data_IF_980798751742
#
_entry.id   IF_980798751742
#
_cell.length_a   1.000
_cell.length_b   1.000
_cell.length_c   1.000
_cell.angle_alpha   90.00
_cell.angle_beta   90.00
_cell.angle_gamma   90.00
#
_symmetry.space_group_name_H-M   'P 1'
#
loop_
_entity.id
_entity.type
_entity.pdbx_description
1 polymer ?
#
# COMPACT_ATOMS: atom_id res chain seq x y z
N UNK A 1 52.23 -12.12 36.01
CA UNK A 1 51.38 -11.33 35.67
C UNK A 1 50.28 -11.87 34.36
N UNK A 2 49.68 -12.30 34.61
CA UNK A 2 48.36 -12.87 33.74
C UNK A 2 47.26 -11.99 33.45
N UNK A 3 47.50 -11.45 32.13
CA UNK A 3 46.41 -10.61 31.20
C UNK A 3 45.11 -11.31 30.93
N UNK A 4 44.43 -11.36 31.75
CA UNK A 4 42.85 -11.13 31.37
C UNK A 4 42.47 -10.71 29.99
N UNK A 5 42.18 -11.91 29.51
CA UNK A 5 41.30 -11.60 27.86
C UNK A 5 40.17 -11.01 28.18
N UNK A 6 39.91 -10.08 27.89
CA UNK A 6 38.37 -9.55 27.81
C UNK A 6 37.48 -10.52 26.64
N UNK A 7 36.18 -10.45 26.88
CA UNK A 7 35.58 -11.41 25.76
C UNK A 7 35.02 -10.13 24.87
N UNK A 8 35.46 -9.80 24.04
CA UNK A 8 35.30 -8.89 22.73
C UNK A 8 34.23 -9.96 22.09
N UNK A 9 33.02 -10.01 22.27
CA UNK A 9 32.13 -10.16 20.64
C UNK A 9 30.79 -10.79 21.16
N UNK A 10 30.16 -9.30 21.88
CA UNK A 10 28.84 -9.70 21.27
C UNK A 10 28.49 -8.96 20.36
N UNK A 11 28.09 -10.07 19.06
CA UNK A 11 27.44 -9.96 17.54
C UNK A 11 26.00 -9.29 18.29
N UNK A 12 26.38 -8.20 18.17
CA UNK A 12 24.68 -6.90 18.01
C UNK A 12 23.61 -7.83 16.59
N UNK A 13 23.08 -9.11 16.95
CA UNK A 13 22.50 -8.88 15.84
C UNK A 13 21.59 -7.61 15.49
N UNK A 14 21.43 -7.27 14.54
CA UNK A 14 20.97 -6.14 13.87
C UNK A 14 19.81 -6.76 13.75
N UNK A 15 18.68 -6.47 14.70
CA UNK A 15 17.36 -6.84 14.79
C UNK A 15 16.20 -6.06 13.72
N UNK A 16 16.55 -6.40 12.55
CA UNK A 16 15.72 -5.94 11.58
C UNK A 16 14.34 -5.72 12.18
N UNK A 17 13.51 -4.36 11.66
CA UNK A 17 12.24 -4.51 11.44
C UNK A 17 11.32 -5.79 10.95
N UNK A 18 10.72 -6.34 11.83
CA UNK A 18 9.86 -7.65 11.24
C UNK A 18 8.42 -6.72 10.80
N UNK A 19 8.28 -7.16 9.60
CA UNK A 19 6.90 -6.42 9.02
C UNK A 19 5.76 -7.90 9.52
N UNK A 20 6.08 -8.81 9.25
CA UNK A 20 5.23 -10.10 9.40
C UNK A 20 4.67 -9.87 11.44
N UNK A 21 5.23 -9.12 12.00
CA UNK A 21 5.09 -9.44 13.37
C UNK A 21 4.15 -8.06 13.58
N UNK A 22 4.44 -6.76 13.40
CA UNK A 22 3.95 -5.98 13.33
C UNK A 22 2.79 -5.82 12.70
N UNK A 23 2.39 -6.29 11.42
CA UNK A 23 0.77 -6.66 11.09
C UNK A 23 0.41 -8.15 12.22
N UNK A 24 0.82 -8.49 12.41
CA UNK A 24 0.07 -9.56 12.99
C UNK A 24 -0.28 -8.71 15.01
N UNK A 25 0.88 -7.71 15.46
CA UNK A 25 0.19 -6.51 16.52
C UNK A 25 -0.63 -6.13 16.20
N UNK A 26 -0.70 -5.57 14.73
CA UNK A 26 -1.98 -4.69 14.43
C UNK A 26 -3.21 -5.48 14.35
N UNK A 27 -3.34 -7.10 13.59
CA UNK A 27 -4.76 -7.45 14.25
C UNK A 27 -4.77 -8.36 15.43
N UNK A 28 -3.96 -8.18 16.19
CA UNK A 28 -4.44 -8.70 17.74
C UNK A 28 -4.64 -7.12 18.38
N UNK A 29 -4.29 -6.07 18.18
CA UNK A 29 -4.51 -5.00 18.36
C UNK A 29 -3.83 -4.52 19.63
N UNK A 30 -2.49 -4.70 19.25
CA UNK A 30 -1.26 -4.68 20.65
C UNK A 30 -0.57 -3.13 19.97
N UNK A 31 -1.50 -2.25 20.60
CA UNK A 31 -1.12 -0.93 21.05
C UNK A 31 0.06 -0.50 21.59
N UNK A 32 0.89 -1.24 22.76
CA UNK A 32 2.30 -1.42 22.78
C UNK A 32 3.26 -1.87 22.54
N UNK A 33 2.99 -2.36 21.08
CA UNK A 33 3.83 -3.11 20.39
C UNK A 33 5.04 -1.99 19.67
N UNK A 34 4.60 -0.22 19.33
CA UNK A 34 5.61 0.08 19.21
C UNK A 34 6.43 0.71 19.86
N UNK A 35 5.66 1.10 21.19
CA UNK A 35 6.25 1.22 22.23
C UNK A 35 8.16 0.31 22.63
N UNK A 36 7.75 -0.77 22.59
CA UNK A 36 8.83 -2.13 22.78
C UNK A 36 9.42 -1.87 21.41
N UNK A 37 9.59 -1.28 20.17
CA UNK A 37 10.77 -1.56 19.06
C UNK A 37 12.00 -0.86 19.33
N UNK A 38 13.00 -1.21 19.05
CA UNK A 38 14.50 -0.24 19.36
C UNK A 38 14.24 1.23 18.88
N UNK A 39 14.93 2.54 18.84
CA UNK A 39 15.01 2.92 17.98
C UNK A 39 15.03 3.14 16.66
N UNK A 40 16.32 2.11 16.17
CA UNK A 40 16.39 1.39 15.01
C UNK A 40 15.15 0.82 13.81
N UNK A 41 14.42 -0.01 14.79
CA UNK A 41 13.25 -0.37 14.17
C UNK A 41 12.36 0.45 13.78
N UNK A 42 12.01 1.61 14.95
CA UNK A 42 11.04 2.62 14.74
C UNK A 42 11.37 3.23 13.36
N UNK A 43 12.81 3.70 13.17
CA UNK A 43 12.92 4.58 12.05
C UNK A 43 12.89 3.63 10.87
N UNK A 44 12.75 2.36 10.88
CA UNK A 44 12.32 1.23 9.63
C UNK A 44 10.50 1.03 9.34
N UNK A 45 9.96 1.66 10.70
CA UNK A 45 8.59 1.60 10.44
C UNK A 45 8.12 2.74 9.29
N UNK A 46 7.42 2.03 8.43
CA UNK A 46 6.88 2.98 7.27
C UNK A 46 4.96 2.40 7.07
N UNK A 47 4.84 3.54 7.46
CA UNK A 47 2.96 3.56 7.58
C UNK A 47 2.44 3.10 6.52
N UNK A 48 2.57 4.01 5.09
CA UNK A 48 2.47 3.42 3.79
C UNK A 48 2.74 2.19 3.48
N UNK A 49 3.70 1.21 3.76
CA UNK A 49 3.60 -0.17 3.68
C UNK A 49 2.67 -0.81 4.50
N UNK A 50 2.29 -0.60 5.57
CA UNK A 50 1.69 -1.28 6.37
C UNK A 50 0.14 -1.11 5.92
N UNK A 51 0.02 0.12 5.70
CA UNK A 51 -1.55 0.29 4.80
C UNK A 51 -1.87 -1.02 4.15
N UNK A 52 -0.69 -1.07 2.51
CA UNK A 52 -0.75 -2.08 1.50
C UNK A 52 -1.08 -3.25 2.18
N UNK A 53 -0.76 -3.72 3.20
CA UNK A 53 -0.66 -4.91 3.59
C UNK A 53 -1.83 -5.46 4.38
N UNK A 54 -2.44 -4.58 5.00
CA UNK A 54 -3.65 -4.55 5.90
C UNK A 54 -4.63 -4.75 5.40
N UNK A 55 -4.56 -3.36 4.11
CA UNK A 55 -5.85 -3.96 3.22
C UNK A 55 -6.67 -5.02 2.72
N UNK A 56 -5.33 -6.41 2.88
CA UNK A 56 -5.58 -7.18 1.60
C UNK A 56 -5.59 -8.21 2.99
N UNK A 57 -6.75 -8.80 2.97
CA UNK A 57 -6.90 -10.25 3.92
C UNK A 57 -7.41 -11.07 2.78
N UNK A 58 -6.60 -12.50 3.18
CA UNK A 58 -7.08 -13.57 2.33
C UNK A 58 -7.86 -14.23 3.25
N UNK A 59 -9.03 -14.38 3.05
CA UNK A 59 -9.99 -15.75 3.74
C UNK A 59 -11.61 -15.17 3.12
N UNK A 60 -12.76 -15.49 4.03
CA UNK A 60 -14.18 -14.76 4.25
C UNK A 60 -13.43 -13.42 3.43
N UNK A 61 -14.88 -13.24 2.38
CA UNK A 61 -15.04 -11.93 1.49
C UNK A 61 -15.62 -11.00 2.46
N UNK A 62 -16.27 -10.91 3.22
CA UNK A 62 -17.08 -10.15 4.68
C UNK A 62 -15.60 -9.47 5.30
N UNK A 63 -14.57 -10.28 5.44
CA UNK A 63 -13.62 -10.20 6.48
C UNK A 63 -12.66 -8.97 5.50
N UNK A 64 -12.63 -9.86 4.07
CA UNK A 64 -11.42 -8.89 3.46
C UNK A 64 -12.51 -7.44 3.06
N UNK A 65 -13.50 -7.14 2.77
CA UNK A 65 -14.44 -6.04 2.90
C UNK A 65 -13.90 -5.19 4.14
N UNK A 66 -14.15 -5.81 4.89
CA UNK A 66 -13.91 -5.00 6.53
C UNK A 66 -13.01 -4.19 6.62
N UNK A 67 -11.84 -5.40 6.44
CA UNK A 67 -10.45 -4.72 6.17
C UNK A 67 -10.07 -3.38 5.55
N UNK A 68 -10.31 -3.94 4.07
CA UNK A 68 -10.28 -2.70 3.25
C UNK A 68 -11.15 -1.17 3.56
N UNK A 69 -12.23 -1.47 3.47
CA UNK A 69 -13.08 -0.49 4.15
C UNK A 69 -12.32 0.11 5.32
N UNK A 70 -11.46 -0.31 6.59
CA UNK A 70 -11.67 -0.22 7.86
C UNK A 70 -10.51 0.77 7.78
N UNK A 71 -9.61 0.04 7.18
CA UNK A 71 -8.53 0.42 6.94
C UNK A 71 -8.48 2.35 6.09
N UNK A 72 -8.92 2.34 4.97
CA UNK A 72 -9.81 3.34 4.25
C UNK A 72 -10.24 4.66 4.84
N UNK A 73 -11.34 3.89 6.22
CA UNK A 73 -11.86 4.76 7.16
C UNK A 73 -10.68 5.75 7.85
N UNK A 74 -9.88 4.86 8.63
CA UNK A 74 -9.57 5.02 9.95
C UNK A 74 -7.75 5.63 9.73
N UNK A 75 -7.29 5.16 8.94
CA UNK A 75 -5.89 5.36 8.10
C UNK A 75 -5.49 5.71 6.68
N UNK A 76 -6.42 5.52 5.91
CA UNK A 76 -5.79 5.66 4.46
C UNK A 76 -5.69 7.71 4.50
N UNK A 77 -6.98 8.05 4.99
CA UNK A 77 -7.47 9.21 5.21
C UNK A 77 -6.54 10.43 5.98
N UNK A 78 -6.23 9.96 6.81
CA UNK A 78 -5.74 10.46 8.20
C UNK A 78 -4.05 10.27 8.02
N UNK A 79 -3.66 9.26 7.71
CA UNK A 79 -2.20 9.15 8.09
C UNK A 79 -1.16 10.13 7.91
N UNK A 80 -1.26 10.48 6.31
CA UNK A 80 -0.66 11.43 5.92
C UNK A 80 -0.66 12.50 5.76
N UNK A 81 -1.93 13.30 6.70
CA UNK A 81 -1.99 14.40 7.10
C UNK A 81 -0.63 14.95 7.85
N UNK A 82 0.14 16.39 7.41
CA UNK A 82 1.00 16.93 8.51
C UNK A 82 1.12 16.78 9.44
N UNK A 83 -0.19 17.13 10.48
CA UNK A 83 0.26 16.74 11.69
C UNK A 83 0.44 15.10 12.73
N UNK A 84 -0.51 14.65 11.53
CA UNK A 84 -0.26 13.03 12.38
C UNK A 84 0.83 12.65 11.46
N UNK A 85 1.74 12.98 10.44
CA UNK A 85 2.90 12.24 10.22
C UNK A 85 3.98 12.19 10.61
N UNK A 86 4.22 13.50 11.63
CA UNK A 86 4.81 13.51 12.37
C UNK A 86 5.15 12.70 13.43
N UNK A 87 4.06 12.44 13.68
CA UNK A 87 3.78 11.22 14.95
C UNK A 87 3.47 9.76 14.98
N UNK A 88 4.85 8.90 14.55
CA UNK A 88 4.52 7.44 14.38
C UNK A 88 4.12 6.90 14.93
N UNK A 89 3.77 6.95 16.40
CA UNK A 89 3.09 6.52 17.64
C UNK A 89 1.97 6.20 17.09
N UNK A 90 1.43 7.91 17.09
CA UNK A 90 0.16 7.52 16.46
C UNK A 90 -0.61 7.50 15.38
N UNK A 91 0.25 7.15 13.85
CA UNK A 91 0.22 6.45 12.80
C UNK A 91 0.29 4.94 13.23
N UNK A 92 0.98 4.26 14.16
CA UNK A 92 0.63 3.15 14.69
C UNK A 92 -0.93 2.70 15.47
N UNK A 93 -1.32 3.43 16.63
CA UNK A 93 -2.45 3.41 17.20
C UNK A 93 -3.42 3.60 15.78
N UNK A 94 -3.49 4.98 15.10
CA UNK A 94 -4.34 4.48 13.71
C UNK A 94 -4.59 3.18 13.10
N UNK A 95 -3.20 2.32 12.77
CA UNK A 95 -3.39 1.25 12.06
C UNK A 95 -4.03 0.28 13.11
N UNK A 96 -3.92 0.16 14.01
CA UNK A 96 -4.11 -1.11 15.01
C UNK A 96 -5.84 -0.52 14.99
N UNK A 97 -6.26 0.46 15.44
CA UNK A 97 -7.81 0.86 15.34
C UNK A 97 -8.80 0.19 13.77
N UNK A 98 -7.83 -0.04 12.84
CA UNK A 98 -8.65 -0.53 11.52
C UNK A 98 -8.76 -2.17 11.75
N UNK A 99 -8.05 -2.89 12.18
CA UNK A 99 -8.18 -3.84 12.77
C UNK A 99 -9.69 -4.32 13.61
N UNK A 100 -10.17 -5.23 13.22
CA UNK A 100 -11.26 -5.83 14.16
C UNK A 100 -11.02 -6.59 15.80
N UNK A 101 -9.44 -7.06 15.69
CA UNK A 101 -9.11 -7.54 17.14
C UNK A 101 -9.56 -9.09 16.62
N UNK A 102 -9.88 -9.93 15.95
CA UNK A 102 -9.97 -11.32 15.81
C UNK A 102 -8.70 -11.86 15.94
N UNK A 103 -7.66 -11.55 15.96
CA UNK A 103 -6.16 -12.28 15.84
C UNK A 103 -5.57 -12.38 14.67
N UNK A 104 -4.77 -13.40 14.55
CA UNK A 104 -3.64 -12.99 13.35
C UNK A 104 -4.58 -13.41 11.81
N UNK A 105 -4.54 -12.41 10.92
CA UNK A 105 -5.34 -13.09 9.72
C UNK A 105 -3.81 -13.06 8.56
N UNK A 106 -3.99 -13.50 7.39
CA UNK A 106 -3.45 -13.98 6.35
C UNK A 106 -3.47 -12.49 5.51
N UNK A 107 -2.46 -11.67 5.64
CA UNK A 107 -2.47 -10.23 4.74
C UNK A 107 -1.74 -10.94 3.53
N UNK A 108 -1.82 -10.17 2.47
CA UNK A 108 -1.42 -10.07 1.07
C UNK A 108 -0.68 -8.74 0.87
N UNK A 109 -0.04 -8.16 -0.32
CA UNK A 109 0.29 -7.44 -0.88
C UNK A 109 -0.71 -6.43 -1.33
N UNK A 110 -1.21 -5.32 -1.93
CA UNK A 110 -2.12 -5.01 -2.72
C UNK A 110 -1.62 -5.00 -4.07
N UNK A 111 -2.00 -5.89 -5.01
CA UNK A 111 -1.39 -6.01 -6.36
C UNK A 111 -2.03 -5.37 -6.88
N UNK A 112 -0.48 -4.61 -7.59
CA UNK A 112 -0.18 -3.43 -8.57
C UNK A 112 -1.31 -3.47 -9.58
N UNK A 113 -2.56 -2.93 -9.55
CA UNK A 113 -3.36 -3.30 -10.70
C UNK A 113 -2.72 -2.95 -12.11
N UNK A 114 -1.99 -3.25 -12.85
CA UNK A 114 -1.39 -3.47 -14.29
C UNK A 114 -2.11 -2.27 -14.30
N UNK A 115 -2.07 -0.81 -14.53
CA UNK A 115 -2.83 -0.20 -15.53
C UNK A 115 -2.51 -0.75 -16.71
N UNK A 116 -3.52 -1.48 -17.26
CA UNK A 116 -3.78 -1.49 -18.84
C UNK A 116 -3.53 -0.62 -19.52
N UNK A 117 -3.69 0.36 -19.68
CA UNK A 117 -3.16 1.99 -20.04
C UNK A 117 -1.74 1.77 -20.38
N UNK A 118 -0.73 1.02 -19.60
CA UNK A 118 0.31 1.12 -19.92
C UNK A 118 0.91 -0.37 -21.02
N UNK A 119 0.43 -0.89 -21.66
CA UNK A 119 -0.09 -1.42 -22.71
C UNK A 119 -0.57 -1.43 -23.88
N UNK A 120 -1.54 -0.48 -24.06
CA UNK A 120 -1.58 0.25 -25.07
C UNK A 120 -0.51 1.15 -25.55
N UNK A 121 -0.10 0.40 -26.33
CA UNK A 121 1.36 0.70 -27.44
C UNK A 121 1.09 2.56 -27.77
N UNK A 122 1.94 3.15 -27.94
CA UNK A 122 1.89 4.17 -28.19
C UNK A 122 1.56 4.53 -29.65
N UNK A 123 1.03 3.87 -30.63
CA UNK A 123 0.19 3.75 -31.75
C UNK A 123 -1.08 3.08 -31.51
N UNK A 124 -1.63 2.90 -30.04
CA UNK A 124 -3.15 2.22 -29.69
C UNK A 124 -4.16 3.30 -30.68
N UNK A 125 -4.80 2.23 -31.23
CA UNK A 125 -6.34 2.73 -32.24
C UNK A 125 -7.86 3.30 -31.17
N UNK A 126 -8.24 4.19 -31.64
CA UNK A 126 -9.77 4.03 -30.60
C UNK A 126 -10.50 2.67 -31.07
N UNK A 127 -10.13 1.72 -31.56
CA UNK A 127 -11.01 0.54 -31.45
C UNK A 127 -10.55 -0.44 -30.01
N UNK A 128 -8.95 -0.17 -29.98
CA UNK A 128 -8.07 -1.23 -28.84
C UNK A 128 -8.25 -0.28 -27.82
N UNK A 129 -9.00 0.95 -27.48
CA UNK A 129 -9.27 1.49 -26.40
C UNK A 129 -10.60 1.23 -26.16
N UNK A 130 -11.58 1.18 -27.06
CA UNK A 130 -12.83 0.81 -26.57
C UNK A 130 -12.92 -0.04 -25.92
N UNK A 131 -12.16 -1.92 -26.77
CA UNK A 131 -11.78 -3.11 -26.52
C UNK A 131 -11.65 -3.15 -25.01
N UNK A 132 -10.32 -2.49 -24.86
CA UNK A 132 -10.25 -2.23 -23.47
C UNK A 132 -10.77 -2.02 -22.45
N UNK A 133 -11.89 -0.95 -22.56
CA UNK A 133 -12.13 -0.44 -21.62
C UNK A 133 -13.46 -1.43 -21.32
N UNK A 134 -13.85 -2.04 -22.89
CA UNK A 134 -15.04 -2.83 -22.54
C UNK A 134 -15.24 -3.73 -21.68
N UNK A 135 -13.69 -4.97 -21.75
CA UNK A 135 -13.46 -5.96 -21.19
C UNK A 135 -13.33 -5.34 -19.54
N UNK A 136 -12.66 -3.89 -19.07
CA UNK A 136 -12.31 -4.05 -17.75
C UNK A 136 -14.07 -3.46 -17.23
N UNK A 137 -14.72 -2.84 -17.97
CA UNK A 137 -15.30 -2.34 -17.31
C UNK A 137 -16.85 -3.08 -18.41
N UNK A 138 -17.43 -4.08 -18.46
CA UNK A 138 -18.32 -4.10 -18.80
C UNK A 138 -20.20 -3.63 -19.43
N UNK A 139 -20.25 -2.91 -18.03
CA UNK A 139 -21.23 -2.23 -18.06
C UNK A 139 -21.25 -0.84 -18.55
N UNK A 140 -19.80 -0.23 -19.29
CA UNK A 140 -20.04 0.71 -20.33
C UNK A 140 -20.95 0.53 -21.30
N UNK A 141 -21.80 2.11 -21.66
CA UNK A 141 -22.45 1.87 -22.56
C UNK A 141 -21.24 2.36 -24.27
N UNK A 142 -22.36 1.88 -25.29
CA UNK A 142 -20.93 2.06 -26.43
C UNK A 142 -20.86 3.65 -26.85
N UNK A 143 -21.97 4.89 -25.93
CA UNK A 143 -21.50 5.88 -26.13
C UNK A 143 -20.55 6.33 -25.05
N UNK A 144 -20.54 6.06 -23.79
CA UNK A 144 -19.41 6.17 -22.96
C UNK A 144 -18.09 5.47 -23.81
N UNK A 145 -17.57 4.31 -24.05
CA UNK A 145 -17.08 4.20 -24.94
C UNK A 145 -15.72 4.65 -25.59
N UNK A 146 -16.67 5.56 -26.89
CA UNK A 146 -16.59 6.12 -27.77
C UNK A 146 -15.81 7.69 -27.20
N UNK A 147 -16.90 8.27 -25.81
CA UNK A 147 -16.07 9.14 -25.51
C UNK A 147 -14.98 9.51 -24.82
N UNK A 148 -14.72 7.91 -23.82
CA UNK A 148 -13.37 7.30 -23.34
C UNK A 148 -12.21 7.68 -24.71
N UNK A 149 -12.88 6.58 -25.38
CA UNK A 149 -11.90 6.58 -26.70
C UNK A 149 -11.17 7.88 -27.32
N UNK A 150 -12.10 8.76 -27.59
CA UNK A 150 -11.81 9.80 -27.90
C UNK A 150 -11.24 10.68 -27.39
N UNK A 151 -11.09 11.19 -25.26
CA UNK A 151 -10.93 12.13 -24.96
C UNK A 151 -9.07 10.98 -24.63
N UNK A 152 -9.08 9.99 -24.40
CA UNK A 152 -7.62 9.40 -24.54
C UNK A 152 -6.88 9.71 -25.96
N UNK A 153 -7.39 9.54 -27.03
CA UNK A 153 -6.50 9.73 -28.07
C UNK A 153 -5.96 11.77 -28.60
N UNK A 154 -7.23 12.11 -27.87
CA UNK A 154 -6.68 14.12 -27.74
C UNK A 154 -6.03 14.18 -26.75
N UNK A 155 -5.73 13.68 -25.48
CA UNK A 155 -4.89 13.48 -24.50
C UNK A 155 -3.39 13.13 -24.97
N UNK A 156 -3.24 12.30 -25.71
CA UNK A 156 -2.32 11.38 -26.42
C UNK A 156 -1.45 12.71 -27.28
N UNK A 157 -2.26 12.78 -28.15
CA UNK A 157 -1.76 13.97 -29.32
C UNK A 157 -1.39 15.55 -28.90
N UNK A 158 -1.93 15.80 -27.40
CA UNK A 158 -1.26 16.58 -26.84
C UNK A 158 0.19 16.58 -26.06
N UNK A 159 0.20 15.14 -25.63
CA UNK A 159 1.71 14.67 -25.13
C UNK A 159 3.05 14.78 -26.34
N UNK A 160 2.13 14.09 -27.67
CA UNK A 160 3.08 14.32 -28.46
C UNK A 160 4.12 15.89 -29.21
N UNK A 161 2.74 16.68 -28.98
CA UNK A 161 3.01 17.90 -29.20
C UNK A 161 3.93 19.13 -28.54
N UNK A 162 4.23 18.21 -26.93
CA UNK A 162 4.59 19.09 -25.81
C UNK A 162 6.46 18.50 -26.08
N UNK A 163 6.19 16.98 -25.94
CA UNK A 163 7.81 16.36 -26.54
C UNK A 163 8.41 16.94 -27.59
N UNK A 164 7.91 17.04 -28.40
CA UNK A 164 8.62 17.80 -30.08
C UNK A 164 9.38 19.21 -29.61
N UNK A 165 8.89 20.27 -28.48
CA UNK A 165 9.47 21.23 -28.54
C UNK A 165 10.21 21.16 -27.06
N UNK A 166 11.03 20.21 -26.62
CA UNK A 166 11.70 20.30 -25.97
C UNK A 166 13.09 19.16 -26.61
#
# INVERSE_FOLDING_TARGET
MARTKVPTDEKFEKQDFNLFEAITAIDKKDYGYYDRLTPEQQRKFVPFMMINWISVVKGKQELAQYYLQSVDYHANKYLFNENVSKHPKLQWLMLCSASPGIGKQFHAWIPQIKQGVAKLKDKATPKDIKDYYKKVYPKLTAGDLTEIAKTFCEQHKRKMYLADRF
#
